data_IF_880725883497
#
_entry.id   IF_880725883497
#
_cell.length_a   1.000
_cell.length_b   1.000
_cell.length_c   1.000
_cell.angle_alpha   90.00
_cell.angle_beta   90.00
_cell.angle_gamma   90.00
#
_symmetry.space_group_name_H-M   'P 1'
#
loop_
_entity.id
_entity.type
_entity.pdbx_description
1 polymer ?
#
# COMPACT_ATOMS: atom_id res chain seq x y z
N UNK A 1 16.05 -24.49 -19.85
CA UNK A 1 15.42 -24.84 -18.45
C UNK A 1 14.39 -23.97 -18.12
N UNK A 2 13.30 -24.50 -18.06
CA UNK A 2 12.34 -23.83 -17.45
C UNK A 2 12.17 -23.99 -15.72
N UNK A 3 12.29 -22.68 -15.39
CA UNK A 3 12.09 -23.17 -13.98
C UNK A 3 11.08 -23.22 -13.21
N UNK A 4 11.77 -24.33 -12.45
CA UNK A 4 10.06 -25.64 -12.04
C UNK A 4 9.48 -24.37 -11.18
N UNK A 5 8.18 -24.99 -11.48
CA UNK A 5 6.58 -23.80 -10.44
C UNK A 5 6.62 -23.75 -9.18
N UNK A 6 7.24 -24.76 -8.43
CA UNK A 6 7.66 -24.16 -7.12
C UNK A 6 9.00 -23.24 -6.73
N UNK A 7 9.72 -23.35 -7.77
CA UNK A 7 11.26 -22.48 -7.43
C UNK A 7 10.46 -20.99 -7.65
N UNK A 8 9.76 -20.62 -8.89
CA UNK A 8 8.82 -19.69 -9.15
C UNK A 8 7.91 -19.06 -8.12
N UNK A 9 7.03 -19.89 -7.71
CA UNK A 9 6.86 -18.89 -6.23
C UNK A 9 7.21 -19.03 -5.08
N UNK A 10 8.29 -19.94 -5.07
CA UNK A 10 9.51 -19.40 -3.41
C UNK A 10 10.03 -17.92 -3.84
N UNK A 11 10.63 -17.92 -5.17
CA UNK A 11 11.01 -16.58 -5.11
C UNK A 11 9.87 -15.22 -5.50
N UNK A 12 8.74 -15.52 -6.17
CA UNK A 12 7.82 -14.60 -5.67
C UNK A 12 7.13 -14.10 -4.23
N UNK A 13 7.12 -15.72 -3.34
CA UNK A 13 6.96 -15.32 -2.30
C UNK A 13 7.96 -14.21 -1.51
N UNK A 14 9.30 -14.78 -1.73
CA UNK A 14 10.30 -14.52 -0.52
C UNK A 14 10.52 -12.71 -1.17
N UNK A 15 10.79 -12.15 -2.73
CA UNK A 15 10.18 -10.63 -3.02
C UNK A 15 9.03 -9.92 -2.09
N UNK A 16 7.90 -10.58 -2.55
CA UNK A 16 6.75 -9.95 -1.74
C UNK A 16 6.83 -10.01 -0.34
N UNK A 17 7.42 -10.82 0.41
CA UNK A 17 7.82 -10.68 1.84
C UNK A 17 8.82 -9.44 1.94
N UNK A 18 9.60 -9.35 1.40
CA UNK A 18 10.64 -8.53 1.93
C UNK A 18 10.11 -7.03 1.34
N UNK A 19 8.92 -6.75 0.66
CA UNK A 19 8.24 -5.49 0.57
C UNK A 19 7.27 -4.85 1.01
N UNK A 20 6.83 -6.11 2.11
CA UNK A 20 5.77 -5.55 3.39
C UNK A 20 6.58 -5.36 4.30
N UNK A 21 7.85 -5.75 4.86
CA UNK A 21 8.49 -5.47 5.56
C UNK A 21 8.71 -3.83 5.52
N UNK A 22 9.01 -3.18 5.04
CA UNK A 22 9.50 -1.65 4.95
C UNK A 22 7.87 -0.90 5.18
N UNK A 23 7.17 -1.54 4.35
CA UNK A 23 5.60 -1.27 4.31
C UNK A 23 4.59 -1.37 5.60
N UNK A 24 5.18 -2.01 6.00
CA UNK A 24 4.43 -2.41 8.14
C UNK A 24 5.35 -1.57 8.44
N UNK A 25 6.62 -1.26 8.50
CA UNK A 25 7.25 -0.13 9.16
C UNK A 25 7.14 1.03 9.05
N UNK A 26 7.01 1.60 7.28
CA UNK A 26 6.37 2.82 7.09
C UNK A 26 5.37 3.39 8.05
N UNK A 27 4.06 2.77 7.93
CA UNK A 27 2.54 2.92 8.01
C UNK A 27 2.61 2.60 9.70
N UNK A 28 3.04 1.83 10.42
CA UNK A 28 2.99 1.47 11.98
C UNK A 28 3.79 1.94 12.65
N UNK A 29 5.48 1.32 12.31
CA UNK A 29 6.30 1.80 13.63
C UNK A 29 6.99 3.43 13.23
N UNK A 30 6.83 3.56 11.89
CA UNK A 30 7.26 5.24 11.67
C UNK A 30 6.96 5.99 12.63
N UNK A 31 5.32 6.10 12.30
CA UNK A 31 4.45 7.35 13.31
C UNK A 31 4.62 6.85 14.64
N UNK A 32 4.64 6.11 15.18
CA UNK A 32 4.99 5.46 16.84
C UNK A 32 6.53 6.06 17.14
N UNK A 33 6.98 6.22 16.82
CA UNK A 33 8.59 5.90 16.89
C UNK A 33 8.75 7.57 16.49
N UNK A 34 7.93 8.87 15.35
CA UNK A 34 8.13 9.87 15.27
C UNK A 34 7.67 10.59 16.99
N UNK A 35 6.40 9.85 17.17
CA UNK A 35 5.80 10.73 18.58
C UNK A 35 6.24 10.26 19.50
N UNK A 36 7.05 8.96 19.72
CA UNK A 36 7.69 8.65 21.13
C UNK A 36 9.68 9.60 20.80
N UNK A 37 9.85 10.61 19.66
CA UNK A 37 11.10 11.05 19.16
C UNK A 37 10.44 12.08 19.75
N UNK A 38 9.14 13.08 20.25
CA UNK A 38 8.50 14.16 20.11
C UNK A 38 8.22 15.02 19.26
N UNK A 39 8.38 14.38 18.14
CA UNK A 39 7.25 15.26 17.14
C UNK A 39 5.94 15.48 17.29
N UNK A 40 5.86 16.93 17.39
CA UNK A 40 4.21 17.23 17.40
C UNK A 40 3.42 16.93 16.23
N UNK A 41 2.34 16.41 16.10
CA UNK A 41 1.05 16.20 15.38
C UNK A 41 1.38 17.16 13.90
N UNK A 42 2.25 18.49 13.87
CA UNK A 42 2.07 19.23 12.76
C UNK A 42 3.60 18.77 12.10
N UNK A 43 4.29 18.29 12.82
CA UNK A 43 5.76 17.75 12.13
C UNK A 43 5.49 16.21 11.42
N UNK A 44 4.58 15.49 12.02
CA UNK A 44 4.03 14.36 11.14
C UNK A 44 3.42 14.37 10.07
N UNK A 45 2.46 15.80 10.27
CA UNK A 45 1.59 15.84 9.01
C UNK A 45 2.69 16.46 8.22
N UNK A 46 3.80 16.61 7.79
CA UNK A 46 4.62 17.46 7.23
C UNK A 46 5.42 15.94 6.36
N UNK A 47 6.10 15.23 7.57
CA UNK A 47 7.42 13.79 7.17
C UNK A 47 6.35 12.99 6.34
N UNK A 48 5.37 12.49 7.11
CA UNK A 48 4.79 11.06 7.09
C UNK A 48 4.09 11.27 5.16
N UNK A 49 3.35 12.11 4.87
CA UNK A 49 2.70 12.36 3.92
C UNK A 49 3.82 12.21 2.91
N UNK A 50 4.83 12.86 2.76
CA UNK A 50 5.94 12.83 2.20
C UNK A 50 6.68 11.73 2.02
N UNK A 51 6.68 10.33 2.89
CA UNK A 51 6.99 9.08 2.73
C UNK A 51 6.46 8.64 1.85
N UNK A 52 4.85 8.76 0.92
CA UNK A 52 4.38 8.44 0.06
C UNK A 52 4.83 8.68 -0.82
N UNK A 53 5.66 9.94 -1.30
CA UNK A 53 5.89 10.36 -2.92
C UNK A 53 6.39 9.37 -3.33
N UNK A 54 7.19 8.27 -2.84
CA UNK A 54 8.30 7.87 -3.88
C UNK A 54 7.50 6.49 -4.48
N UNK A 55 5.90 5.92 -4.00
CA UNK A 55 5.01 5.44 -4.08
C UNK A 55 3.70 5.99 -5.22
N UNK A 56 3.87 7.21 -5.25
CA UNK A 56 2.91 8.16 -5.97
C UNK A 56 3.69 8.30 -7.47
N UNK A 57 5.21 8.45 -7.31
CA UNK A 57 5.75 8.42 -8.29
C UNK A 57 6.14 7.13 -8.97
N UNK A 58 5.63 6.05 -8.48
CA UNK A 58 6.17 4.97 -9.24
C UNK A 58 5.97 4.46 -10.20
N UNK A 59 5.10 5.16 -11.67
CA UNK A 59 5.14 5.29 -12.63
C UNK A 59 6.68 5.64 -13.51
N UNK A 60 7.33 6.39 -12.70
CA UNK A 60 8.55 7.04 -13.21
C UNK A 60 9.46 6.07 -12.77
N UNK A 61 9.16 5.74 -11.79
CA UNK A 61 10.40 4.54 -11.67
C UNK A 61 10.34 3.01 -12.66
N UNK A 62 9.33 2.64 -13.35
CA UNK A 62 8.62 2.09 -14.20
C UNK A 62 9.77 2.44 -15.33
N UNK A 63 9.97 3.65 -15.66
CA UNK A 63 10.13 3.71 -17.11
C UNK A 63 11.80 3.46 -16.96
N UNK A 64 12.66 4.26 -15.59
CA UNK A 64 14.03 4.04 -15.06
C UNK A 64 14.28 2.34 -15.27
N UNK A 65 13.75 1.77 -14.38
CA UNK A 65 13.69 0.15 -14.84
C UNK A 65 14.08 -0.62 -16.23
N UNK A 66 13.01 -0.23 -16.72
CA UNK A 66 13.32 -0.48 -18.44
C UNK A 66 14.00 0.09 -18.99
N UNK A 67 14.55 1.38 -18.77
CA UNK A 67 15.80 2.13 -19.78
C UNK A 67 17.02 1.48 -19.23
N UNK A 68 17.53 1.33 -17.61
CA UNK A 68 18.61 1.03 -17.19
C UNK A 68 18.74 -0.27 -16.30
N UNK A 69 19.03 -1.08 -17.15
CA UNK A 69 19.45 -2.55 -16.66
C UNK A 69 20.79 -3.08 -17.51
N UNK A 70 21.13 -4.26 -16.50
CA UNK A 70 22.33 -5.19 -16.72
C UNK A 70 21.79 -6.08 -18.03
N UNK A 71 22.32 -6.29 -19.15
CA UNK A 71 22.29 -7.33 -19.71
C UNK A 71 22.39 -8.88 -19.23
N UNK A 72 23.92 -9.11 -18.62
CA UNK A 72 24.22 -10.28 -17.50
C UNK A 72 23.13 -10.83 -17.16
N UNK A 73 22.95 -9.56 -16.01
CA UNK A 73 21.62 -10.35 -14.97
C UNK A 73 20.71 -9.95 -15.09
N UNK A 74 20.20 -9.90 -16.45
CA UNK A 74 18.32 -9.72 -17.06
C UNK A 74 17.87 -8.33 -16.28
N UNK A 75 16.75 -7.80 -16.87
CA UNK A 75 16.37 -6.22 -16.63
C UNK A 75 15.95 -6.45 -15.49
N UNK A 76 15.05 -7.66 -14.12
CA UNK A 76 14.45 -6.84 -12.99
C UNK A 76 15.60 -7.57 -12.22
N UNK A 77 16.26 -8.85 -12.13
CA UNK A 77 17.23 -8.92 -11.14
C UNK A 77 18.42 -7.70 -11.35
N UNK A 78 18.81 -7.23 -12.15
CA UNK A 78 19.63 -5.94 -12.18
C UNK A 78 19.42 -4.85 -10.88
N UNK A 79 17.79 -4.66 -10.92
CA UNK A 79 17.08 -3.93 -10.12
C UNK A 79 17.06 -4.66 -8.64
N UNK A 80 16.14 -5.58 -8.66
CA UNK A 80 15.72 -6.04 -6.98
C UNK A 80 16.99 -6.49 -6.45
N UNK A 81 18.48 -6.91 -6.70
CA UNK A 81 19.51 -7.36 -5.87
C UNK A 81 20.08 -5.87 -5.13
N UNK A 82 20.51 -5.17 -5.97
CA UNK A 82 21.14 -3.79 -5.24
C UNK A 82 20.11 -3.14 -4.36
N UNK A 83 19.04 -3.11 -5.07
CA UNK A 83 17.68 -2.47 -3.79
C UNK A 83 17.53 -2.88 -2.66
N UNK A 84 17.46 -4.48 -2.63
CA UNK A 84 17.84 -5.63 -1.40
C UNK A 84 18.62 -5.11 -0.34
N UNK A 85 19.87 -4.74 -0.96
CA UNK A 85 20.73 -4.78 -0.27
C UNK A 85 20.87 -3.53 0.12
N UNK A 86 20.87 -2.62 -0.49
CA UNK A 86 20.15 -1.14 -0.16
C UNK A 86 19.58 -0.51 1.39
N UNK A 87 18.35 -1.20 1.17
CA UNK A 87 17.56 -1.27 2.12
C UNK A 87 17.95 -2.22 3.58
N UNK A 88 18.51 -3.36 3.28
CA UNK A 88 19.31 -3.97 4.55
C UNK A 88 20.54 -3.06 5.09
N UNK A 89 20.96 -2.04 3.99
CA UNK A 89 22.49 -1.44 4.75
C UNK A 89 21.75 -0.20 5.41
N UNK A 90 20.63 0.38 4.40
CA UNK A 90 20.11 1.58 5.54
C UNK A 90 19.60 1.25 6.31
N UNK A 91 18.74 -0.11 6.86
CA UNK A 91 18.28 -0.44 7.92
C UNK A 91 19.58 -0.69 9.06
N UNK A 92 20.40 -1.57 8.54
CA UNK A 92 21.61 -1.20 9.71
C UNK A 92 22.07 -0.18 10.26
N UNK A 93 22.27 0.82 8.68
CA UNK A 93 22.64 1.88 9.57
C UNK A 93 21.62 2.95 10.49
N UNK A 94 20.40 2.85 10.23
CA UNK A 94 19.30 3.32 11.18
C UNK A 94 19.45 2.35 12.67
N UNK A 95 19.70 0.90 12.66
CA UNK A 95 19.84 0.30 13.77
C UNK A 95 20.58 1.28 15.09
N UNK A 96 21.75 1.98 14.39
CA UNK A 96 22.16 2.42 15.29
C UNK A 96 22.05 3.89 15.89
N UNK A 97 21.11 4.48 15.11
CA UNK A 97 20.09 5.34 15.35
C UNK A 97 19.72 5.75 16.59
N UNK A 98 19.78 6.40 18.01
CA UNK A 98 19.45 6.49 19.17
C UNK A 98 18.06 7.64 19.07
N UNK A 99 17.00 7.30 19.94
CA UNK A 99 16.11 8.10 20.11
C UNK A 99 16.65 9.43 20.98
N UNK A 100 16.29 10.35 20.49
CA UNK A 100 16.60 12.13 21.08
C UNK A 100 17.77 12.23 20.17
N UNK A 101 18.02 11.68 19.57
CA UNK A 101 19.47 12.14 18.30
C UNK A 101 19.02 12.75 17.11
N UNK A 102 19.94 12.90 16.28
CA UNK A 102 19.14 13.86 14.84
C UNK A 102 17.58 12.59 14.18
N UNK A 103 16.79 13.63 14.50
CA UNK A 103 15.42 12.76 13.99
C UNK A 103 15.97 12.80 12.27
N UNK A 104 16.20 13.97 11.43
CA UNK A 104 16.66 13.76 10.23
C UNK A 104 16.98 12.67 9.25
N UNK A 105 18.44 12.05 10.32
CA UNK A 105 19.22 10.58 9.91
C UNK A 105 17.85 9.49 10.03
N UNK A 106 17.11 9.43 11.12
CA UNK A 106 15.62 8.84 10.79
C UNK A 106 14.94 9.15 10.02
N UNK A 107 14.82 9.84 9.37
CA UNK A 107 13.49 10.55 8.43
C UNK A 107 14.20 9.81 7.14
N UNK A 108 15.39 10.37 6.87
CA UNK A 108 16.05 10.47 5.96
C UNK A 108 16.41 8.69 5.38
N UNK A 109 16.38 7.69 6.85
CA UNK A 109 17.01 6.36 6.29
C UNK A 109 15.42 5.90 5.57
N UNK A 110 14.48 6.41 6.76
CA UNK A 110 13.04 5.63 6.26
C UNK A 110 12.37 6.25 4.57
N UNK A 111 12.93 7.31 4.25
CA UNK A 111 12.48 7.85 3.10
C UNK A 111 13.75 6.98 1.94
N UNK A 112 14.96 6.45 2.66
CA UNK A 112 15.59 5.81 1.66
C UNK A 112 15.02 4.57 1.43
N UNK A 113 14.19 3.75 2.71
CA UNK A 113 14.08 2.44 2.14
C UNK A 113 12.63 2.36 1.83
N UNK A 114 11.97 3.54 1.86
CA UNK A 114 10.86 3.75 0.97
C UNK A 114 10.85 3.97 -0.58
N UNK A 115 12.10 4.25 -0.91
CA UNK A 115 12.56 5.08 -2.38
C UNK A 115 12.72 3.90 -2.81
N UNK A 116 14.26 3.02 -2.06
CA UNK A 116 14.25 1.53 -2.45
C UNK A 116 13.07 0.48 -3.02
N UNK A 117 12.60 0.48 -1.93
CA UNK A 117 10.82 -0.11 -2.04
C UNK A 117 9.73 0.06 -2.89
N UNK A 118 9.91 0.67 -2.99
CA UNK A 118 9.02 1.43 -4.65
C UNK A 118 9.61 0.93 -5.90
N UNK A 119 11.29 1.39 -5.98
CA UNK A 119 11.58 0.73 -7.42
C UNK A 119 11.99 -0.63 -7.52
N UNK A 120 11.94 -1.37 -6.50
CA UNK A 120 12.32 -2.81 -5.90
C UNK A 120 10.85 -3.10 -6.40
N UNK A 121 9.42 -2.54 -6.56
CA UNK A 121 8.74 -2.97 -6.19
C UNK A 121 8.08 -3.58 -7.58
N UNK A 122 8.29 -2.02 -8.35
CA UNK A 122 7.66 -2.18 -10.19
C UNK A 122 9.15 -3.45 -10.57
N UNK A 123 10.07 -4.00 -10.40
CA UNK A 123 10.78 -4.47 -11.04
C UNK A 123 10.39 -6.30 -10.36
N UNK A 124 9.58 -6.47 -9.01
CA UNK A 124 9.01 -7.39 -8.52
C UNK A 124 8.63 -7.80 -9.74
N UNK A 125 7.60 -6.75 -9.76
CA UNK A 125 5.82 -6.82 -10.27
C UNK A 125 6.11 -7.77 -11.91
N UNK A 126 7.17 -6.44 -13.01
CA UNK A 126 7.83 -6.67 -13.77
C UNK A 126 8.64 -8.66 -14.14
N UNK A 127 9.13 -8.59 -13.02
CA UNK A 127 9.60 -9.86 -12.88
C UNK A 127 8.81 -11.11 -13.05
N UNK A 128 7.69 -10.74 -12.02
CA UNK A 128 6.20 -11.77 -11.84
C UNK A 128 5.79 -12.30 -13.17
N UNK A 129 5.57 -10.65 -13.95
CA UNK A 129 4.54 -11.23 -15.26
C UNK A 129 5.24 -11.86 -15.83
N UNK A 130 6.95 -11.84 -15.99
CA UNK A 130 7.98 -12.33 -16.74
C UNK A 130 7.78 -14.17 -16.78
N UNK A 131 7.87 -14.32 -15.51
CA UNK A 131 8.21 -15.45 -15.19
C UNK A 131 6.78 -16.65 -14.76
N UNK A 132 6.03 -15.85 -14.53
CA UNK A 132 4.47 -16.67 -14.39
C UNK A 132 3.47 -16.85 -15.74
N UNK A 133 3.08 -18.09 -16.49
CA UNK A 133 2.46 -18.18 -17.10
C UNK A 133 1.19 -17.87 -16.72
N UNK A 134 -0.01 -17.80 -17.80
CA UNK A 134 -1.47 -17.12 -17.66
C UNK A 134 -2.00 -18.14 -16.55
N UNK A 135 -2.04 -19.54 -16.28
CA UNK A 135 -2.39 -20.44 -15.72
C UNK A 135 -1.65 -20.35 -14.05
N UNK A 136 -0.60 -19.42 -14.30
CA UNK A 136 0.02 -19.50 -12.64
C UNK A 136 -0.15 -18.34 -12.00
N UNK A 137 -0.80 -17.71 -13.16
CA UNK A 137 -1.13 -15.64 -12.46
C UNK A 137 -1.83 -16.06 -11.56
N UNK A 138 -2.80 -16.94 -10.94
CA UNK A 138 -3.70 -16.41 -9.95
C UNK A 138 -3.14 -17.24 -8.72
N UNK A 139 -2.11 -17.99 -8.88
CA UNK A 139 -1.41 -18.74 -7.66
C UNK A 139 -0.47 -17.80 -7.76
N UNK A 140 0.34 -17.00 -8.47
CA UNK A 140 0.92 -16.56 -8.63
C UNK A 140 0.82 -14.94 -7.66
N UNK A 141 -0.58 -14.47 -7.47
CA UNK A 141 -1.33 -13.01 -7.06
C UNK A 141 -1.47 -13.70 -6.01
N UNK A 142 -2.12 -14.55 -5.63
CA UNK A 142 -2.64 -15.04 -4.00
C UNK A 142 -1.10 -15.44 -3.12
N UNK A 143 -0.18 -15.65 -3.77
CA UNK A 143 1.52 -15.72 -2.99
C UNK A 143 1.94 -14.67 -2.62
N UNK A 144 1.63 -13.64 -3.61
CA UNK A 144 1.90 -12.07 -3.64
C UNK A 144 1.43 -11.23 -2.66
N UNK A 145 0.01 -11.38 -2.25
CA UNK A 145 -1.09 -10.15 -1.38
C UNK A 145 -0.48 -11.91 -0.37
N UNK A 146 -0.63 -12.65 0.23
CA UNK A 146 -0.03 -13.28 1.31
C UNK A 146 0.93 -13.24 1.95
N UNK A 147 2.22 -13.63 0.58
CA UNK A 147 3.84 -12.80 1.40
C UNK A 147 4.07 -11.44 1.61
N UNK A 148 3.40 -10.69 1.14
CA UNK A 148 3.09 -9.31 1.13
C UNK A 148 2.43 -8.92 2.46
N UNK A 149 1.45 -9.69 2.91
CA UNK A 149 0.85 -9.33 4.48
C UNK A 149 1.61 -10.14 5.75
N UNK A 150 2.38 -10.55 5.52
CA UNK A 150 3.43 -11.68 6.35
C UNK A 150 4.35 -10.36 6.17
N UNK A 151 4.93 -9.87 5.54
CA UNK A 151 6.06 -9.10 5.44
C UNK A 151 5.68 -7.65 6.28
N UNK A 152 4.40 -7.56 6.07
CA UNK A 152 3.49 -6.26 6.73
C UNK A 152 3.58 -6.30 8.37
N UNK A 153 3.45 -7.68 8.46
CA UNK A 153 3.06 -8.07 9.96
C UNK A 153 4.66 -8.12 10.52
N UNK A 154 5.59 -8.50 9.89
CA UNK A 154 6.77 -8.38 10.63
C UNK A 154 7.46 -6.76 10.79
N UNK A 155 7.00 -6.06 10.29
CA UNK A 155 7.60 -4.91 9.77
C UNK A 155 7.02 -3.78 10.31
N UNK A 156 5.51 -3.68 10.88
CA UNK A 156 4.55 -3.33 11.79
C UNK A 156 4.53 -3.70 13.24
N UNK A 157 4.18 -4.72 12.62
CA UNK A 157 3.55 -5.18 14.32
C UNK A 157 4.98 -6.11 15.21
N UNK A 158 5.75 -6.71 14.78
CA UNK A 158 6.63 -7.88 14.98
C UNK A 158 7.45 -6.86 15.87
N UNK A 159 8.06 -5.79 15.36
CA UNK A 159 9.15 -4.45 15.31
C UNK A 159 8.25 -3.82 16.87
N UNK A 160 6.90 -3.61 16.72
CA UNK A 160 6.53 -2.46 18.01
C UNK A 160 6.76 -3.42 19.24
N UNK A 161 6.27 -4.75 19.22
CA UNK A 161 6.08 -5.88 20.01
C UNK A 161 7.21 -6.09 20.44
N UNK A 162 8.39 -6.22 19.78
CA UNK A 162 9.56 -6.72 20.30
C UNK A 162 10.44 -5.71 20.59
N UNK A 163 10.10 -3.86 20.74
CA UNK A 163 11.24 -3.37 20.76
C UNK A 163 11.57 -3.06 22.57
N UNK A 164 10.87 -3.32 23.14
CA UNK A 164 11.44 -3.36 24.63
C UNK A 164 12.08 -3.88 25.26
N UNK A 165 11.55 -5.70 24.53
CA UNK A 165 12.56 -6.69 24.68
C UNK A 165 13.59 -6.66 23.97
N UNK A 166 13.41 -6.61 22.64
CA UNK A 166 15.00 -7.44 22.16
C UNK A 166 15.97 -5.47 21.92
N UNK A 167 14.81 -4.28 21.93
CA UNK A 167 15.86 -3.29 21.73
C UNK A 167 15.80 -2.97 19.94
N UNK A 168 15.56 -1.80 19.97
CA UNK A 168 15.53 -0.71 18.70
C UNK A 168 16.67 -1.53 17.49
N UNK A 169 18.14 -1.49 17.82
CA UNK A 169 19.18 -1.91 17.39
C UNK A 169 19.16 -3.71 16.68
N UNK A 170 18.93 -4.73 17.23
CA UNK A 170 18.61 -5.69 17.33
C UNK A 170 17.44 -6.08 15.76
N UNK A 171 16.77 -5.55 16.48
CA UNK A 171 15.33 -5.16 15.51
C UNK A 171 15.31 -5.15 13.89
N UNK A 172 16.36 -3.95 13.76
CA UNK A 172 16.61 -3.66 12.76
C UNK A 172 17.96 -4.75 11.94
N UNK A 173 18.67 -4.73 12.96
CA UNK A 173 20.00 -5.80 12.08
C UNK A 173 19.09 -7.14 11.91
N UNK A 174 17.98 -7.98 12.59
CA UNK A 174 17.26 -8.97 12.01
C UNK A 174 16.55 -8.40 10.84
N UNK A 175 15.95 -7.42 10.79
CA UNK A 175 14.66 -7.01 9.57
C UNK A 175 15.68 -7.19 8.57
N UNK A 176 17.45 -6.73 8.63
CA UNK A 176 18.12 -6.51 7.25
C UNK A 176 18.64 -7.81 6.77
N UNK A 177 19.00 -8.69 7.89
CA UNK A 177 19.08 -9.75 7.62
C UNK A 177 18.06 -10.69 7.07
N UNK A 178 16.89 -10.75 7.72
CA UNK A 178 15.76 -11.20 6.57
C UNK A 178 15.58 -10.86 5.46
N UNK A 179 15.79 -9.71 5.22
CA UNK A 179 15.50 -8.74 3.50
C UNK A 179 16.38 -9.32 2.93
N UNK A 180 18.10 -9.36 3.32
CA UNK A 180 18.79 -10.61 2.53
C UNK A 180 19.00 -11.68 2.27
N UNK A 181 18.60 -12.37 2.94
CA UNK A 181 18.17 -13.76 3.16
C UNK A 181 16.90 -14.16 2.16
N UNK A 182 15.89 -13.21 2.10
CA UNK A 182 14.89 -13.75 1.27
C UNK A 182 15.41 -13.33 -0.27
N UNK A 183 16.31 -12.68 -0.35
CA UNK A 183 16.89 -12.34 -1.65
C UNK A 183 18.23 -13.67 -2.21
N UNK A 184 17.95 -14.86 -1.43
CA UNK A 184 18.69 -15.85 -1.83
C UNK A 184 18.11 -17.23 -2.74
N UNK A 185 16.99 -17.29 -2.42
CA UNK A 185 16.09 -17.97 -4.28
C UNK A 185 16.19 -17.36 -5.13
N UNK A 186 16.46 -16.10 -5.36
CA UNK A 186 16.50 -15.38 -6.78
C UNK A 186 17.83 -15.20 -6.65
N UNK A 187 19.38 -15.55 -5.92
CA UNK A 187 20.05 -15.69 -6.24
C UNK A 187 20.67 -16.99 -6.87
N UNK A 188 20.03 -17.96 -6.38
CA UNK A 188 20.51 -19.50 -6.62
C UNK A 188 19.76 -19.93 -8.03
N UNK A 189 18.86 -19.11 -8.73
CA UNK A 189 18.23 -19.00 -9.61
C UNK A 189 19.03 -18.46 -10.59
N UNK A 190 19.56 -19.46 -12.22
CA UNK A 190 20.04 -18.69 -12.91
C UNK A 190 19.20 -17.97 -13.96
N UNK A 191 19.86 -16.37 -14.23
CA UNK A 191 19.40 -15.29 -15.21
C UNK A 191 18.84 -16.82 -17.12
N UNK A 192 17.30 -17.04 -17.03
CA UNK A 192 17.65 -17.22 -17.83
C UNK A 192 17.94 -17.37 -19.18
N UNK A 193 18.73 -17.74 -19.38
CA UNK A 193 19.67 -17.71 -20.91
C UNK A 193 18.39 -17.40 -21.80
N UNK A 194 19.19 -16.25 -22.25
CA UNK A 194 18.32 -15.27 -23.46
C UNK A 194 17.46 -16.61 -24.76
N UNK A 195 16.54 -16.67 -24.28
CA UNK A 195 15.64 -17.45 -25.55
C UNK A 195 15.71 -16.12 -26.66
N UNK A 196 16.35 -16.44 -27.38
CA UNK A 196 16.43 -15.07 -28.84
C UNK A 196 14.77 -15.81 -29.88
N UNK A 197 13.85 -16.04 -28.67
CA UNK A 197 12.87 -15.96 -29.37
C UNK A 197 12.29 -14.27 -29.38
N UNK A 198 12.40 -13.81 -30.46
CA UNK A 198 11.76 -12.44 -30.83
C UNK A 198 10.35 -12.03 -29.71
N UNK A 199 11.13 -10.93 -28.66
CA UNK A 199 10.93 -10.02 -28.08
C UNK A 199 9.66 -9.60 -29.02
N UNK A 200 8.35 -10.19 -28.65
CA UNK A 200 7.30 -8.95 -29.78
C UNK A 200 7.69 -7.60 -29.27
N UNK A 201 8.41 -6.94 -30.11
CA UNK A 201 8.21 -5.39 -29.55
C UNK A 201 7.58 -5.08 -28.85
N UNK A 202 7.77 -5.09 -27.39
CA UNK A 202 7.11 -3.99 -26.17
C UNK A 202 7.10 -2.63 -27.10
N UNK A 203 5.81 -2.41 -27.37
CA UNK A 203 5.08 -0.93 -28.29
C UNK A 203 6.19 -0.03 -28.01
N UNK A 204 7.10 0.54 -28.53
CA UNK A 204 7.87 1.75 -28.30
C UNK A 204 6.92 3.05 -27.29
N UNK A 205 5.95 3.09 -27.23
CA UNK A 205 5.35 3.52 -26.53
C UNK A 205 4.01 3.15 -25.47
N UNK A 206 5.09 2.83 -24.08
CA UNK A 206 4.26 2.90 -22.98
C UNK A 206 3.80 4.71 -22.66
N UNK A 207 4.81 5.23 -22.96
CA UNK A 207 4.07 6.52 -22.85
C UNK A 207 3.40 7.26 -23.43
N UNK A 208 2.77 6.89 -24.58
CA UNK A 208 2.01 6.56 -25.83
C UNK A 208 0.10 6.27 -24.64
N UNK A 209 0.46 4.99 -24.26
CA UNK A 209 -0.50 4.16 -23.23
C UNK A 209 -0.72 5.15 -22.47
N UNK A 210 0.14 5.51 -22.01
CA UNK A 210 -0.39 6.55 -20.42
C UNK A 210 -1.42 7.62 -20.96
N UNK A 211 -0.57 8.69 -22.37
CA UNK A 211 -1.07 10.14 -22.66
C UNK A 211 -2.37 8.93 -23.46
N UNK A 212 -2.40 8.46 -23.82
CA UNK A 212 -3.90 7.83 -24.55
C UNK A 212 -4.73 7.55 -23.65
N UNK A 213 -4.34 6.92 -22.11
CA UNK A 213 -5.21 7.06 -21.11
C UNK A 213 -5.78 8.12 -20.51
N UNK A 214 -4.71 9.23 -20.34
CA UNK A 214 -5.55 10.64 -19.75
C UNK A 214 -6.09 11.40 -20.83
N UNK A 215 -6.13 10.94 -21.93
CA UNK A 215 -7.02 12.38 -23.12
C UNK A 215 -8.50 11.32 -23.07
N UNK A 216 -8.44 10.06 -22.63
CA UNK A 216 -9.95 9.85 -22.64
C UNK A 216 -11.04 10.43 -21.53
N UNK A 217 -11.95 11.05 -22.34
CA UNK A 217 -13.07 11.94 -21.28
C UNK A 217 -13.60 11.56 -20.10
N UNK A 218 -13.61 10.18 -20.40
CA UNK A 218 -13.51 9.29 -18.11
C UNK A 218 -12.78 9.43 -17.98
N UNK A 219 -11.60 9.18 -17.94
CA UNK A 219 -10.36 8.83 -17.28
C UNK A 219 -10.36 10.05 -16.05
N UNK A 220 -10.69 11.79 -16.40
CA UNK A 220 -10.38 12.23 -15.21
C UNK A 220 -11.81 12.23 -14.09
N UNK A 221 -12.74 11.77 -14.74
CA UNK A 221 -14.02 11.36 -13.22
C UNK A 221 -13.69 9.96 -12.99
N UNK A 222 -13.16 8.87 -13.50
CA UNK A 222 -12.37 7.94 -12.46
C UNK A 222 -11.79 7.94 -11.90
N UNK A 223 -10.70 8.82 -12.50
CA UNK A 223 -9.29 9.60 -11.05
C UNK A 223 -9.99 10.04 -9.89
N UNK A 224 -10.51 10.88 -10.40
CA UNK A 224 -11.08 11.44 -9.12
C UNK A 224 -12.10 10.66 -8.12
N UNK A 225 -12.96 9.82 -8.86
CA UNK A 225 -13.44 8.54 -8.19
C UNK A 225 -12.48 7.98 -7.20
N UNK A 226 -11.55 7.75 -7.24
CA UNK A 226 -10.67 6.91 -7.34
C UNK A 226 -9.87 7.72 -6.10
N UNK A 227 -9.44 8.99 -6.33
CA UNK A 227 -8.84 9.77 -5.46
C UNK A 227 -9.70 10.27 -4.18
N UNK A 228 -10.88 10.31 -4.55
CA UNK A 228 -12.24 10.52 -3.63
C UNK A 228 -12.56 9.11 -2.57
N UNK A 229 -12.72 8.63 -3.05
CA UNK A 229 -12.49 6.99 -2.00
C UNK A 229 -11.06 6.97 -0.92
N UNK A 230 -10.10 6.88 -1.73
CA UNK A 230 -8.82 6.73 -1.08
C UNK A 230 -8.00 7.29 -0.33
N UNK A 231 -8.62 9.05 -0.15
CA UNK A 231 -8.15 9.63 0.61
C UNK A 231 -9.23 9.95 1.66
N UNK A 232 -10.04 8.79 1.91
CA UNK A 232 -10.51 8.21 3.53
C UNK A 232 -9.75 7.15 4.07
N UNK A 233 -9.35 6.41 3.06
CA UNK A 233 -8.36 5.69 3.86
C UNK A 233 -6.91 6.16 3.97
N UNK A 234 -6.38 7.41 4.33
CA UNK A 234 -5.29 7.95 4.42
C UNK A 234 -5.80 8.64 5.83
N UNK A 235 -7.30 9.12 5.96
CA UNK A 235 -7.87 10.68 6.58
C UNK A 235 -7.82 9.56 8.29
N UNK A 236 -8.18 8.30 8.42
CA UNK A 236 -9.21 7.64 8.93
C UNK A 236 -7.92 7.51 10.00
N UNK A 237 -7.28 5.64 9.04
CA UNK A 237 -6.17 4.92 9.47
C UNK A 237 -4.41 5.46 10.08
N UNK A 238 -4.34 6.77 9.15
CA UNK A 238 -3.41 7.01 9.93
C UNK A 238 -2.86 7.45 10.92
N UNK A 239 -3.70 8.27 11.12
CA UNK A 239 -4.14 8.99 13.09
C UNK A 239 -3.33 7.72 13.64
N UNK A 240 -4.20 6.51 13.79
CA UNK A 240 -4.29 5.29 14.70
C UNK A 240 -3.48 4.89 15.36
N UNK A 241 -2.10 4.98 14.77
CA UNK A 241 -1.08 4.41 15.79
C UNK A 241 -0.31 5.71 16.20
N UNK A 242 -0.19 6.91 15.95
CA UNK A 242 -0.13 7.71 16.78
C UNK A 242 -0.82 8.43 17.83
N UNK A 243 -2.40 7.91 17.78
CA UNK A 243 -3.27 8.71 19.11
C UNK A 243 -3.18 6.80 19.96
N UNK A 244 -2.69 5.93 19.71
CA UNK A 244 -2.49 5.06 20.74
C UNK A 244 -1.29 5.56 21.36
N UNK A 245 -0.34 5.79 20.45
CA UNK A 245 0.85 6.33 21.41
C UNK A 245 0.74 7.06 22.07
N UNK A 246 -0.36 8.04 22.13
CA UNK A 246 -0.08 9.66 22.74
C UNK A 246 -1.16 9.09 24.14
N UNK A 247 -2.08 8.15 24.16
CA UNK A 247 -2.71 7.46 25.05
C UNK A 247 -2.29 6.51 26.23
N UNK A 248 -0.71 6.46 25.96
CA UNK A 248 0.06 5.64 26.50
C UNK A 248 -0.02 4.14 26.54
N UNK A 249 -0.90 3.75 25.40
CA UNK A 249 -0.67 1.98 25.59
C UNK A 249 0.75 1.71 24.73
N UNK A 250 0.56 0.41 25.25
CA UNK A 250 2.63 0.20 25.19
C UNK A 250 2.94 -0.36 23.67
N UNK A 251 3.68 -0.40 23.44
CA UNK A 251 4.50 -0.70 21.92
C UNK A 251 3.77 -1.52 21.03
N UNK A 252 4.14 -3.16 22.42
CA UNK A 252 3.62 -4.52 22.40
C UNK A 252 1.81 -4.48 22.31
N UNK A 253 1.42 -3.65 22.55
CA UNK A 253 0.12 -3.62 22.21
C UNK A 253 -0.13 -2.98 20.82
N UNK A 254 0.07 -1.72 20.43
CA UNK A 254 -0.32 -1.36 19.79
C UNK A 254 0.38 -2.21 18.32
N UNK A 255 1.64 -2.91 18.72
CA UNK A 255 2.33 -3.74 17.43
C UNK A 255 1.17 -5.07 17.44
N UNK A 256 0.41 -5.51 18.41
CA UNK A 256 -0.18 -6.82 18.51
C UNK A 256 -1.92 -6.32 17.44
N UNK A 257 -1.77 -4.90 18.19
CA UNK A 257 -3.24 -4.82 17.50
C UNK A 257 -3.25 -4.02 15.96
N UNK A 258 -2.44 -3.21 15.65
CA UNK A 258 -2.47 -2.82 14.51
C UNK A 258 -1.46 -3.82 13.65
N UNK A 259 -0.62 -4.16 13.99
CA UNK A 259 0.67 -5.44 12.94
C UNK A 259 0.07 -7.03 12.67
N UNK A 260 -1.09 -7.27 13.61
CA UNK A 260 -1.72 -8.65 13.41
C UNK A 260 -2.99 -8.78 13.77
N UNK A 261 -3.72 -8.06 14.45
CA UNK A 261 -5.15 -8.39 14.36
C UNK A 261 -5.89 -7.44 13.56
N UNK A 262 -5.36 -6.14 12.95
CA UNK A 262 -6.12 -5.51 12.26
C UNK A 262 -5.36 -6.15 10.66
N UNK A 263 -4.64 -6.57 10.39
CA UNK A 263 -4.42 -7.41 8.78
C UNK A 263 -4.87 -8.39 8.69
N UNK A 264 -5.09 -9.25 9.87
CA UNK A 264 -5.94 -10.41 9.90
C UNK A 264 -7.70 -9.97 9.36
N UNK A 265 -8.06 -8.63 10.33
CA UNK A 265 -9.72 -8.72 10.45
C UNK A 265 -9.90 -8.16 8.90
N UNK A 266 -8.77 -7.05 8.32
CA UNK A 266 -8.78 -6.86 6.75
C UNK A 266 -8.63 -8.24 5.74
N UNK A 267 -8.29 -9.14 6.11
CA UNK A 267 -8.12 -10.31 5.22
C UNK A 267 -9.65 -11.16 5.25
N UNK A 268 -10.26 -11.18 6.72
CA UNK A 268 -11.51 -11.44 6.69
C UNK A 268 -12.94 -10.41 6.31
N UNK A 269 -12.35 -9.13 5.87
CA UNK A 269 -13.33 -8.43 5.01
C UNK A 269 -13.22 -8.46 3.90
N UNK A 270 -12.13 -8.64 3.51
CA UNK A 270 -11.78 -8.87 1.81
C UNK A 270 -12.12 -10.04 1.26
N UNK A 271 -12.41 -11.34 1.84
CA UNK A 271 -12.62 -12.86 1.51
C UNK A 271 -14.25 -12.30 1.98
N UNK A 272 -15.42 -11.56 2.34
CA UNK A 272 -16.80 -11.38 2.15
C UNK A 272 -16.93 -10.91 1.19
N UNK A 273 -15.90 -10.13 1.01
CA UNK A 273 -16.42 -8.53 -0.06
C UNK A 273 -16.14 -9.85 -1.19
N UNK A 274 -15.35 -9.99 -1.54
CA UNK A 274 -15.17 -11.15 -2.72
C UNK A 274 -16.43 -11.96 -3.02
N UNK A 275 -17.34 -12.29 -2.66
CA UNK A 275 -18.40 -12.64 -2.61
C UNK A 275 -19.79 -11.70 -2.58
N UNK A 276 -19.50 -10.99 -1.70
CA UNK A 276 -20.83 -9.55 -1.72
C UNK A 276 -20.19 -8.89 -3.17
N UNK A 277 -19.16 -8.40 -3.60
CA UNK A 277 -18.67 -7.58 -4.89
C UNK A 277 -19.50 -8.04 -5.98
N UNK A 278 -19.73 -9.23 -6.48
CA UNK A 278 -20.29 -10.49 -7.06
C UNK A 278 -21.95 -10.50 -7.29
N UNK A 279 -22.04 -10.04 -5.97
CA UNK A 279 -23.63 -10.43 -5.82
C UNK A 279 -24.52 -8.85 -6.23
N UNK A 280 -23.53 -7.72 -5.37
CA UNK A 280 -24.32 -6.60 -5.35
C UNK A 280 -23.64 -5.67 -6.50
N UNK A 281 -22.93 -5.90 -7.34
CA UNK A 281 -22.25 -5.34 -8.46
C UNK A 281 -21.34 -4.30 -7.53
N UNK A 282 -20.46 -3.43 -8.65
CA UNK A 282 -19.24 -2.58 -8.35
C UNK A 282 -19.92 -1.48 -7.42
N UNK A 283 -20.96 -0.12 -7.57
CA UNK A 283 -21.29 0.66 -7.48
C UNK A 283 -22.16 -0.11 -6.23
N UNK A 284 -22.79 -0.38 -5.94
CA UNK A 284 -23.34 -1.04 -4.92
C UNK A 284 -22.85 -1.14 -3.56
N UNK A 285 -21.70 -2.12 -3.97
CA UNK A 285 -20.86 -2.88 -3.63
C UNK A 285 -19.88 -1.15 -2.64
N UNK A 286 -19.03 -0.22 -3.60
CA UNK A 286 -18.75 1.11 -2.78
C UNK A 286 -19.45 1.89 -1.82
N UNK A 287 -20.71 2.03 -2.43
CA UNK A 287 -21.16 2.28 -1.44
C UNK A 287 -21.90 1.94 -0.18
N UNK A 288 -22.28 0.65 -0.24
CA UNK A 288 -22.40 0.23 0.86
C UNK A 288 -21.12 -0.01 2.01
N UNK A 289 -19.81 -0.62 1.77
CA UNK A 289 -18.54 -0.36 2.17
C UNK A 289 -18.14 0.92 2.42
N UNK A 290 -18.80 1.58 1.45
CA UNK A 290 -17.49 3.12 1.86
C UNK A 290 -18.58 3.78 2.99
N UNK A 291 -20.30 3.72 3.17
CA UNK A 291 -20.96 3.98 3.85
C UNK A 291 -20.41 3.50 5.56
N UNK A 292 -20.08 2.11 5.33
CA UNK A 292 -19.30 1.49 6.53
C UNK A 292 -18.34 2.36 7.51
N UNK A 293 -17.62 3.02 6.41
CA UNK A 293 -16.45 3.91 6.93
C UNK A 293 -16.81 4.65 8.30
N UNK A 294 -18.19 5.45 7.93
CA UNK A 294 -18.76 5.89 8.87
C UNK A 294 -18.72 5.36 10.39
N UNK A 295 -19.09 4.21 10.02
CA UNK A 295 -18.27 3.27 11.66
C UNK A 295 -17.10 2.82 12.25
N UNK A 296 -15.79 3.35 11.31
CA UNK A 296 -14.90 3.70 11.34
C UNK A 296 -14.76 4.79 12.24
N UNK A 297 -15.25 6.00 11.50
CA UNK A 297 -14.73 7.09 12.06
C UNK A 297 -15.82 7.27 13.51
N UNK A 298 -16.70 6.91 13.59
CA UNK A 298 -17.36 6.91 14.98
C UNK A 298 -17.02 6.14 15.67
N UNK A 299 -16.47 4.49 15.27
CA UNK A 299 -15.76 4.04 16.63
C UNK A 299 -14.44 4.91 17.15
N UNK A 300 -13.63 5.45 15.99
CA UNK A 300 -12.44 5.87 17.05
C UNK A 300 -12.89 7.42 17.14
N UNK A 301 -13.90 8.16 16.51
CA UNK A 301 -14.34 9.64 17.60
C UNK A 301 -14.26 9.27 19.22
N UNK A 302 -15.48 8.22 18.97
CA UNK A 302 -16.29 7.83 20.94
C UNK A 302 -14.89 7.06 21.26
N UNK A 303 -13.54 6.67 20.68
CA UNK A 303 -12.75 6.04 21.65
C UNK A 303 -11.49 7.88 22.05
N UNK A 304 -11.36 8.60 21.09
CA UNK A 304 -10.75 9.66 21.50
C UNK A 304 -11.59 10.35 22.39
N UNK A 305 -12.68 10.76 22.47
CA UNK A 305 -13.25 11.64 23.07
C UNK A 305 -13.50 11.25 24.55
N UNK A 306 -13.41 9.71 25.20
CA UNK A 306 -13.51 8.80 25.95
C UNK A 306 -12.20 8.53 26.56
N UNK A 307 -11.09 9.20 25.57
CA UNK A 307 -9.54 8.31 26.15
C UNK A 307 -9.57 7.25 26.95
N UNK A 308 -10.34 6.11 26.62
CA UNK A 308 -10.53 4.89 26.93
C UNK A 308 -9.78 4.03 26.39
N UNK A 309 -8.49 3.47 27.07
CA UNK A 309 -7.78 2.91 26.49
C UNK A 309 -7.68 1.26 26.33
N UNK A 310 -8.96 1.11 27.51
CA UNK A 310 -9.71 -0.26 27.65
C UNK A 310 -9.11 -1.17 26.48
N UNK A 311 -8.31 -2.09 26.23
CA UNK A 311 -7.98 -2.84 25.15
C UNK A 311 -9.84 -3.36 25.12
N UNK A 312 -10.76 -3.92 25.93
CA UNK A 312 -12.13 -4.44 25.95
C UNK A 312 -12.69 -3.89 24.29
N UNK A 313 -12.82 -1.87 24.25
CA UNK A 313 -13.31 -1.47 23.26
C UNK A 313 -12.34 -1.03 22.35
N UNK A 314 -10.75 -0.88 22.45
CA UNK A 314 -10.24 -0.87 21.13
C UNK A 314 -10.31 -1.76 20.07
N UNK A 315 -9.99 -3.12 20.59
CA UNK A 315 -10.24 -4.38 19.82
C UNK A 315 -11.33 -4.48 18.63
N UNK A 316 -12.28 -3.99 19.42
CA UNK A 316 -13.52 -4.43 18.23
C UNK A 316 -13.81 -3.02 17.55
N UNK A 317 -12.92 -1.80 17.40
CA UNK A 317 -13.22 -0.89 16.98
C UNK A 317 -12.31 -1.13 15.96
N UNK A 318 -10.95 -1.80 16.02
CA UNK A 318 -9.62 -1.80 15.43
C UNK A 318 -10.03 -3.39 14.20
N UNK A 319 -10.62 -4.05 14.75
CA UNK A 319 -11.49 -5.02 13.88
C UNK A 319 -12.61 -4.72 12.72
N UNK A 320 -13.29 -4.17 13.56
CA UNK A 320 -14.38 -3.71 12.54
C UNK A 320 -13.91 -2.73 11.76
N UNK A 321 -13.26 -1.29 11.89
CA UNK A 321 -12.31 -0.69 10.93
C UNK A 321 -11.73 -1.41 9.96
N UNK A 322 -10.66 -2.52 10.38
CA UNK A 322 -10.45 -2.84 9.35
C UNK A 322 -10.30 -4.14 8.49
N UNK A 323 -11.67 -4.97 8.92
CA UNK A 323 -12.76 -5.45 8.21
C UNK A 323 -13.35 -4.47 6.61
N UNK A 324 -13.89 -3.41 7.13
CA UNK A 324 -14.11 -2.47 6.42
C UNK A 324 -13.80 -2.22 5.12
N UNK A 325 -11.90 -1.56 5.75
CA UNK A 325 -11.06 -1.78 4.84
C UNK A 325 -10.95 -2.56 3.78
N UNK A 326 -10.67 -4.10 4.16
CA UNK A 326 -10.23 -5.21 3.65
C UNK A 326 -11.51 -5.26 2.46
N UNK A 327 -12.17 -4.87 2.91
CA UNK A 327 -14.12 -5.23 2.42
C UNK A 327 -13.83 -3.81 0.96
N UNK A 328 -13.67 -2.11 1.33
CA UNK A 328 -13.73 -1.29 0.23
C UNK A 328 -11.97 -1.44 -0.59
N UNK A 329 -11.38 -2.21 -0.31
CA UNK A 329 -10.44 -1.88 -0.52
C UNK A 329 -10.59 -3.18 -2.19
N UNK A 330 -11.09 -4.03 -1.83
CA UNK A 330 -11.61 -5.15 -2.57
C UNK A 330 -12.53 -4.59 -3.35
N UNK A 331 -13.87 -3.97 -3.44
CA UNK A 331 -14.57 -3.24 -4.22
C UNK A 331 -14.02 -2.29 -5.13
N UNK A 332 -13.28 -1.24 -4.90
CA UNK A 332 -12.20 -0.27 -5.37
C UNK A 332 -11.33 -0.96 -6.53
N UNK A 333 -10.55 -1.96 -5.85
CA UNK A 333 -9.75 -2.89 -7.08
C UNK A 333 -10.40 -3.46 -7.73
N UNK A 334 -11.09 -4.16 -7.92
CA UNK A 334 -12.25 -4.47 -8.56
C UNK A 334 -12.89 -3.89 -9.94
N UNK A 335 -13.60 -2.49 -9.22
CA UNK A 335 -14.10 -1.30 -10.27
C UNK A 335 -12.55 -1.06 -11.07
N UNK A 336 -11.37 -0.45 -10.64
CA UNK A 336 -10.53 -0.39 -11.04
C UNK A 336 -10.15 -1.11 -12.03
N UNK A 337 -9.83 -2.44 -12.13
CA UNK A 337 -9.65 -4.04 -12.87
C UNK A 337 -10.72 -3.60 -14.28
N UNK A 338 -11.80 -3.86 -14.05
CA UNK A 338 -13.14 -3.11 -14.96
C UNK A 338 -12.50 -2.48 -15.51
N UNK A 339 -12.21 -1.02 -15.38
CA UNK A 339 -12.43 0.02 -16.33
C UNK A 339 -10.81 -0.24 -16.72
N UNK A 340 -9.92 -0.76 -16.55
CA UNK A 340 -8.67 -0.53 -17.26
C UNK A 340 -8.72 -1.46 -18.39
N UNK A 341 -8.35 -0.44 -19.59
CA UNK A 341 -8.27 -1.49 -21.07
C UNK A 341 -7.62 -2.74 -21.00
N UNK A 342 -7.98 -3.50 -21.74
CA UNK A 342 -7.64 -5.08 -21.80
C UNK A 342 -6.43 -5.42 -22.38
N UNK A 343 -5.65 -4.06 -23.56
CA UNK A 343 -4.43 -3.91 -23.92
C UNK A 343 -3.36 -3.61 -22.88
N UNK A 344 -3.77 -2.41 -22.14
CA UNK A 344 -2.99 -1.45 -21.52
C UNK A 344 -3.02 -1.53 -19.79
N UNK A 345 -3.82 -2.93 -19.65
CA UNK A 345 -4.50 -2.89 -18.12
C UNK A 345 -3.35 -2.43 -16.93
N UNK A 346 -2.38 -3.10 -17.09
CA UNK A 346 -0.99 -2.73 -16.19
C UNK A 346 -0.87 -1.38 -15.84
N UNK A 347 -0.86 -0.51 -17.16
CA UNK A 347 -0.86 1.17 -17.47
C UNK A 347 -1.80 1.90 -16.43
N UNK A 348 -3.04 1.41 -17.36
CA UNK A 348 -4.38 2.41 -16.24
C UNK A 348 -4.35 1.71 -15.46
N UNK A 349 -3.94 0.65 -14.66
CA UNK A 349 -4.68 0.56 -13.00
C UNK A 349 -3.37 0.95 -12.10
N UNK A 350 -1.83 0.68 -12.53
CA UNK A 350 -1.10 1.32 -12.16
C UNK A 350 -1.25 3.11 -11.93
N UNK A 351 -2.00 3.95 -12.90
CA UNK A 351 -2.25 4.88 -13.11
C UNK A 351 -3.34 5.20 -12.03
N UNK A 352 -4.08 4.84 -12.16
CA UNK A 352 -5.28 5.06 -10.73
C UNK A 352 -4.71 4.41 -9.55
N UNK A 353 -3.98 3.88 -9.45
CA UNK A 353 -3.17 3.45 -8.04
C UNK A 353 -2.28 4.58 -7.41
N UNK A 354 -1.46 4.88 -8.15
CA UNK A 354 -0.53 6.08 -7.75
C UNK A 354 -1.40 7.57 -7.65
N UNK A 355 -3.02 7.77 -8.10
CA UNK A 355 -3.55 8.50 -8.08
C UNK A 355 -4.60 8.44 -6.61
N UNK A 356 -4.59 6.98 -6.45
CA UNK A 356 -4.74 7.05 -5.38
C UNK A 356 -4.16 7.00 -4.05
N UNK A 357 -2.74 6.62 -4.37
CA UNK A 357 -2.18 6.92 -3.35
C UNK A 357 -1.26 8.35 -2.96
N UNK A 358 -1.77 9.19 -4.09
CA UNK A 358 -1.54 10.51 -4.01
C UNK A 358 -2.68 10.78 -2.88
N UNK A 359 -3.82 10.78 -3.27
CA UNK A 359 -4.97 11.10 -2.30
C UNK A 359 -4.62 10.68 -0.94
N UNK A 360 -4.32 9.69 -0.94
CA UNK A 360 -4.22 8.91 0.69
C UNK A 360 -2.94 9.66 1.20
N UNK A 361 -1.98 9.88 0.42
CA UNK A 361 -0.64 11.40 0.75
C UNK A 361 -1.65 12.56 2.01
N UNK A 362 -2.75 12.99 0.63
CA UNK A 362 -3.61 14.12 0.92
C UNK A 362 -4.18 13.97 2.19
N UNK A 363 -5.06 12.78 2.41
CA UNK A 363 -6.01 12.43 3.47
C UNK A 363 -5.06 12.48 4.81
N UNK A 364 -4.04 11.92 4.83
CA UNK A 364 -2.96 11.54 5.81
C UNK A 364 -2.84 13.26 6.35
N UNK A 365 -2.41 13.79 5.95
CA UNK A 365 -1.63 15.05 6.19
C UNK A 365 -2.85 16.21 6.34
N UNK A 366 -4.07 16.43 6.04
CA UNK A 366 -4.89 16.58 6.39
C UNK A 366 -5.42 16.54 7.96
N UNK A 367 -5.37 15.40 7.79
CA UNK A 367 -5.87 14.65 9.22
C UNK A 367 -5.17 15.03 10.38
N UNK A 368 -4.21 14.69 10.25
CA UNK A 368 -2.65 15.30 11.31
C UNK A 368 -2.89 16.71 11.73
N UNK A 369 -2.77 17.45 10.31
CA UNK A 369 -3.48 19.07 10.50
C UNK A 369 -4.71 19.31 11.20
N UNK A 370 -5.73 18.45 11.54
CA UNK A 370 -6.75 18.79 11.91
C UNK A 370 -6.93 18.44 13.27
N UNK A 371 -6.13 16.99 13.45
CA UNK A 371 -6.00 16.65 14.79
C UNK A 371 -4.82 17.52 15.70
N UNK A 372 -3.64 18.48 14.85
CA UNK A 372 -2.70 19.44 15.89
C UNK A 372 -3.74 20.60 16.77
N UNK A 373 -4.20 20.97 15.65
CA UNK A 373 -5.42 22.11 16.30
C UNK A 373 -6.74 21.82 16.82
N UNK A 374 -7.05 20.42 16.52
CA UNK A 374 -8.68 20.14 17.16
C UNK A 374 -8.90 18.86 18.07
N UNK A 375 -7.73 18.47 17.87
CA UNK A 375 -7.34 16.92 18.53
C UNK A 375 -7.74 15.84 17.79
N UNK A 376 -7.74 14.28 18.02
CA UNK A 376 -7.99 13.64 17.45
C UNK A 376 -9.88 13.05 17.41
N UNK A 377 -10.36 13.92 18.14
CA UNK A 377 -12.03 13.56 18.25
C UNK A 377 -12.77 14.69 17.10
N UNK A 378 -12.11 15.89 16.91
CA UNK A 378 -12.40 16.39 15.78
C UNK A 378 -11.65 16.15 14.54
N UNK A 379 -10.59 15.65 14.37
CA UNK A 379 -10.67 14.78 13.16
C UNK A 379 -11.61 13.47 12.98
N UNK A 380 -11.83 12.96 13.92
CA UNK A 380 -12.30 11.47 13.35
C UNK A 380 -13.98 12.07 13.19
N UNK A 381 -14.35 12.72 14.04
CA UNK A 381 -15.36 14.16 13.41
C UNK A 381 -15.60 14.61 12.23
N UNK A 382 -14.58 14.71 11.79
CA UNK A 382 -14.35 15.42 9.71
C UNK A 382 -14.35 14.55 9.03
N UNK A 383 -13.97 13.28 9.20
CA UNK A 383 -13.77 11.99 8.72
C UNK A 383 -15.52 11.28 8.22
N UNK A 384 -16.52 12.02 8.98
CA UNK A 384 -17.87 11.58 8.63
C UNK A 384 -18.66 12.67 7.51
N UNK A 385 -18.65 13.71 7.69
CA UNK A 385 -18.84 14.49 6.33
C UNK A 385 -18.29 14.49 5.20
N UNK A 386 -16.80 13.89 5.32
CA UNK A 386 -16.10 13.59 4.17
C UNK A 386 -16.32 12.44 3.82
N UNK A 387 -16.63 11.74 4.30
CA UNK A 387 -17.10 9.76 3.55
C UNK A 387 -18.37 10.64 3.01
N UNK A 388 -19.38 10.75 3.55
CA UNK A 388 -20.60 11.61 3.03
C UNK A 388 -20.73 12.01 1.52
N UNK A 389 -19.16 13.11 1.30
CA UNK A 389 -19.16 13.98 0.49
C UNK A 389 -18.42 13.24 -0.48
N UNK A 390 -17.29 11.74 0.16
CA UNK A 390 -16.74 10.83 -1.10
C UNK A 390 -17.97 9.93 -1.30
N UNK A 391 -19.01 9.74 -1.12
CA UNK A 391 -20.16 8.68 -1.40
C UNK A 391 -20.96 9.73 -2.49
N UNK A 392 -21.04 10.86 -2.22
CA UNK A 392 -21.56 11.68 -3.20
C UNK A 392 -20.90 11.78 -4.46
N UNK A 393 -19.47 12.13 -4.15
CA UNK A 393 -19.02 11.92 -5.43
C UNK A 393 -18.88 10.83 -6.21
N UNK A 394 -18.66 9.55 -5.56
CA UNK A 394 -18.39 8.10 -6.18
C UNK A 394 -19.82 7.94 -7.19
N UNK A 395 -20.57 7.89 -5.97
CA UNK A 395 -22.35 7.96 -7.06
C UNK A 395 -22.83 8.61 -8.34
N UNK A 396 -22.36 10.03 -8.21
CA UNK A 396 -22.39 11.14 -9.00
C UNK A 396 -21.75 10.43 -10.77
N UNK A 397 -20.13 10.59 -10.49
CA UNK A 397 -19.15 10.37 -11.07
C UNK A 397 -19.77 8.88 -11.63
N UNK A 398 -19.93 7.87 -11.00
CA UNK A 398 -19.84 6.32 -11.88
C UNK A 398 -21.18 6.00 -12.38
N UNK A 399 -22.02 7.26 -12.48
CA UNK A 399 -23.23 7.12 -13.06
C UNK A 399 -23.43 8.12 -14.63
N UNK A 400 -22.59 8.78 -14.15
CA UNK A 400 -21.89 9.36 -15.66
C UNK A 400 -20.83 8.51 -16.50
N UNK A 401 -20.02 8.02 -15.87
CA UNK A 401 -19.17 7.02 -16.58
C UNK A 401 -19.98 6.26 -17.33
N UNK A 402 -20.99 5.46 -16.54
CA UNK A 402 -21.17 4.39 -17.22
C UNK A 402 -22.58 4.94 -18.38
N UNK A 403 -23.53 6.48 -18.22
CA UNK A 403 -23.93 6.89 -19.29
C UNK A 403 -23.02 7.61 -20.74
N UNK A 404 -21.42 7.53 -20.43
CA UNK A 404 -21.14 7.91 -21.43
C UNK A 404 -20.56 6.67 -21.87
N UNK A 405 -20.18 5.99 -21.25
CA UNK A 405 -20.06 4.18 -22.25
C UNK A 405 -20.86 3.80 -23.10
N UNK A 406 -22.19 3.51 -22.21
CA UNK A 406 -23.41 3.47 -22.82
C UNK A 406 -24.05 4.38 -24.11
N UNK A 407 -23.37 5.51 -24.25
CA UNK A 407 -23.95 6.12 -25.13
C UNK A 407 -22.64 5.66 -26.27
N UNK A 408 -21.40 5.60 -26.55
CA UNK A 408 -20.34 5.20 -27.05
C UNK A 408 -20.56 3.84 -27.77
N UNK A 409 -21.22 3.11 -26.72
CA UNK A 409 -21.44 1.33 -27.17
C UNK A 409 -22.66 1.63 -28.56
N UNK A 410 -23.67 2.06 -28.48
CA UNK A 410 -24.78 2.62 -29.64
C UNK A 410 -24.72 3.39 -30.47
N UNK A 411 -22.91 4.29 -30.42
CA UNK A 411 -22.79 5.22 -31.28
C UNK A 411 -21.48 4.34 -32.30
N UNK A 412 -21.33 3.21 -31.87
CA UNK A 412 -19.33 2.68 -32.28
C UNK A 412 -20.44 1.50 -33.60
N UNK A 413 -21.84 0.89 -32.92
CA UNK A 413 -22.02 0.12 -34.15
C UNK A 413 -22.74 0.67 -35.73
N UNK A 414 -22.29 2.17 -35.93
CA UNK A 414 -23.10 2.67 -37.06
C UNK A 414 -21.68 3.37 -37.57
#
# INVERSE_FOLDING_TARGET
MTTPRTSKFIILGSLYFTQGIPNGFFRHTAPVVFRESGLSLEDIALFLPALYLPWVLKFLWSIVVERFHSKKQGKYRSWIIPLQILTAGTMVALANWQFGTSLSIFVLGVALINIFSSVQDVSTDGYAVKILSSKERGWGNAIQVGCYWLGFVVGGGFILMLMNSLGWNFLLIAMALVTLLATIPLLLTRPAKRAQNKEAPQSPNQSIGLLNFLRQPTVFKLLTLVAAFRMLEGFIRSLVPTMFKDWGMELNEIGFTLGIVAPGAALGGALVAGILVTRLGRLHSLLLFGSMQILSAAGYMFLSSTKLVDSSLVFPVVVVDHMISGMTTVALFSLMMDWSRKEHGGTDYTCMDCIGVFAMMFGTGISYLIAHYGGYTMSFGCAIPLTLLSLFIVRTLFAQIQKENHWKSLHSNN
#
